data_IF_733036781771
#
_entry.id   IF_733036781771
#
_cell.length_a   1.000
_cell.length_b   1.000
_cell.length_c   1.000
_cell.angle_alpha   90.00
_cell.angle_beta   90.00
_cell.angle_gamma   90.00
#
_symmetry.space_group_name_H-M   'P 1'
#
loop_
_entity.id
_entity.type
_entity.pdbx_description
1 polymer ?
#
# COMPACT_ATOMS: atom_id res chain seq x y z
N UNK A 1 -5.89 -1.90 10.49
CA UNK A 1 -5.29 -3.10 11.37
C UNK A 1 -5.60 -4.18 10.87
N UNK A 2 -6.58 -5.23 10.05
CA UNK A 2 -6.10 -6.48 9.79
C UNK A 2 -5.57 -6.64 8.32
N UNK A 3 -5.77 -5.42 7.68
CA UNK A 3 -5.25 -5.33 6.50
C UNK A 3 -3.66 -5.15 5.73
N UNK A 4 -2.82 -4.45 6.91
CA UNK A 4 -1.51 -3.92 6.98
C UNK A 4 -0.87 -5.53 8.23
N UNK A 5 -1.41 -5.44 9.23
CA UNK A 5 -1.37 -7.02 9.99
C UNK A 5 -1.18 -8.24 9.03
N UNK A 6 -1.87 -8.44 8.11
CA UNK A 6 -1.44 -9.55 7.14
C UNK A 6 -0.89 -9.36 5.95
N UNK A 7 -0.36 -8.40 5.61
CA UNK A 7 0.14 -7.87 4.50
C UNK A 7 1.49 -7.90 5.22
N UNK A 8 1.66 -7.43 6.34
CA UNK A 8 3.23 -7.06 7.06
C UNK A 8 3.47 -8.56 8.01
N UNK A 9 3.24 -9.41 8.00
CA UNK A 9 3.16 -10.64 8.63
C UNK A 9 3.62 -10.08 10.10
N UNK A 10 4.85 -10.87 10.22
CA UNK A 10 5.98 -10.18 11.51
C UNK A 10 7.07 -9.27 10.79
N UNK A 11 6.51 -9.14 9.89
CA UNK A 11 8.66 -8.02 9.06
C UNK A 11 8.38 -6.73 9.92
N UNK A 12 7.60 -6.14 10.47
CA UNK A 12 7.36 -4.65 11.20
C UNK A 12 6.91 -4.98 12.68
N UNK A 13 7.67 -3.70 13.17
CA UNK A 13 7.55 -3.86 14.80
C UNK A 13 6.27 -3.16 15.08
N UNK A 14 5.22 -3.30 16.31
CA UNK A 14 4.13 -2.91 16.66
C UNK A 14 4.42 -0.85 16.15
N UNK A 15 5.41 -0.10 16.55
CA UNK A 15 5.05 1.31 16.19
C UNK A 15 5.43 1.50 14.45
N UNK A 16 6.18 0.38 13.72
CA UNK A 16 5.80 0.63 12.49
C UNK A 16 4.89 0.42 11.80
N UNK A 17 4.33 -0.47 12.29
CA UNK A 17 3.03 -0.77 11.51
C UNK A 17 1.60 -0.32 12.06
N UNK A 18 2.06 0.76 13.36
CA UNK A 18 0.95 1.83 13.48
C UNK A 18 1.51 2.82 12.59
N UNK A 19 2.37 3.32 12.35
CA UNK A 19 2.71 4.39 11.44
C UNK A 19 2.33 4.28 9.93
N UNK A 20 2.52 3.05 9.50
CA UNK A 20 2.10 3.09 8.66
C UNK A 20 0.33 2.63 8.10
N UNK A 21 0.29 2.06 8.97
CA UNK A 21 -1.52 2.18 9.12
C UNK A 21 -1.55 3.85 9.12
N UNK A 22 -1.66 4.75 10.01
CA UNK A 22 -1.79 6.04 9.80
C UNK A 22 -1.64 6.27 8.46
N UNK A 23 -0.50 6.39 8.14
CA UNK A 23 -0.45 6.71 6.85
C UNK A 23 -1.20 6.62 5.74
N UNK A 24 -1.86 5.05 5.68
CA UNK A 24 -2.46 4.59 5.06
C UNK A 24 -4.16 4.62 4.66
N UNK A 25 -4.19 5.20 6.13
CA UNK A 25 -5.71 5.42 6.14
C UNK A 25 -6.03 7.11 5.56
N UNK A 26 -4.79 7.81 6.10
CA UNK A 26 -5.03 9.55 5.55
C UNK A 26 -4.79 9.23 4.19
N UNK A 27 -3.95 8.61 3.31
CA UNK A 27 -3.96 8.93 1.70
C UNK A 27 -5.08 7.91 1.13
N UNK A 28 -5.18 7.09 1.95
CA UNK A 28 -7.04 6.03 0.89
C UNK A 28 -8.15 6.66 0.91
N UNK A 29 -8.08 7.42 2.29
CA UNK A 29 -9.85 8.50 2.58
C UNK A 29 -9.70 9.65 1.76
N UNK A 30 -8.66 9.56 0.79
CA UNK A 30 -8.34 11.03 -0.27
C UNK A 30 -9.20 10.67 -1.36
N UNK A 31 -10.27 11.81 -1.76
CA UNK A 31 -10.95 11.37 -2.92
C UNK A 31 -10.41 10.81 -4.54
N UNK A 32 -9.37 11.02 -4.65
CA UNK A 32 -8.55 11.22 -5.92
C UNK A 32 -8.38 9.48 -5.96
N UNK A 33 -7.94 9.21 -4.17
CA UNK A 33 -7.50 7.47 -4.25
C UNK A 33 -8.63 6.16 -4.91
N UNK A 34 -7.90 5.47 -5.80
CA UNK A 34 -8.71 4.41 -6.20
C UNK A 34 -9.12 4.07 -5.05
N UNK A 35 -9.85 3.10 -4.96
CA UNK A 35 -10.52 2.19 -3.35
C UNK A 35 -10.80 0.74 -4.15
N UNK A 36 -10.89 0.49 -5.50
CA UNK A 36 -10.68 -1.26 -5.71
C UNK A 36 -9.64 -1.50 -4.94
N UNK A 37 -10.03 -2.85 -4.47
CA UNK A 37 -9.00 -4.00 -3.71
C UNK A 37 -7.76 -3.97 -4.06
N UNK A 38 -7.26 -4.27 -5.28
CA UNK A 38 -5.97 -4.04 -5.64
C UNK A 38 -4.66 -2.86 -5.58
N UNK A 39 -5.57 -1.78 -5.71
CA UNK A 39 -5.21 -0.65 -4.96
C UNK A 39 -5.04 -0.24 -3.36
N UNK A 40 -5.56 -0.19 -2.78
CA UNK A 40 -5.71 -0.83 -1.54
C UNK A 40 -4.54 -1.59 -1.21
N UNK A 41 -4.55 -3.16 -1.61
CA UNK A 41 -3.54 -4.04 -1.82
C UNK A 41 -2.08 -3.21 -1.92
N UNK A 42 -2.06 -2.85 -3.22
CA UNK A 42 -1.20 -2.84 -3.97
C UNK A 42 -0.12 -1.30 -2.88
N UNK A 43 -1.21 -0.14 -2.63
CA UNK A 43 -0.66 1.10 -2.33
C UNK A 43 0.01 -0.32 -0.41
N UNK A 44 -0.48 -1.03 0.25
CA UNK A 44 -0.12 -1.06 1.68
C UNK A 44 1.01 -1.84 1.39
N UNK A 45 1.47 -2.82 0.32
CA UNK A 45 2.95 -3.85 0.48
C UNK A 45 3.48 -2.26 0.10
N UNK A 46 3.22 -1.72 -0.88
CA UNK A 46 4.53 -0.48 -1.10
C UNK A 46 5.21 0.36 0.02
N UNK A 47 4.07 0.88 1.04
CA UNK A 47 4.19 1.51 2.25
C UNK A 47 4.58 0.12 3.32
N UNK A 48 4.49 -1.01 3.68
CA UNK A 48 5.39 -1.73 4.26
C UNK A 48 6.45 -1.93 3.91
N UNK A 49 7.12 -1.75 2.64
CA UNK A 49 8.49 -2.21 1.97
C UNK A 49 8.37 -0.77 2.55
N UNK A 50 8.89 0.42 2.10
CA UNK A 50 9.49 1.98 2.37
C UNK A 50 9.73 1.52 4.16
N UNK A 51 8.33 1.37 4.65
CA UNK A 51 8.92 1.15 5.93
C UNK A 51 9.90 -0.05 6.52
N UNK A 52 9.63 -0.79 5.96
CA UNK A 52 11.00 -1.80 5.68
C UNK A 52 12.71 -1.71 5.36
N UNK A 53 12.71 -0.41 4.72
CA UNK A 53 13.46 -0.34 4.42
C UNK A 53 14.09 0.80 4.96
N UNK A 54 13.82 1.13 6.25
CA UNK A 54 14.13 2.37 7.29
C UNK A 54 13.80 3.37 7.41
N UNK A 55 12.46 3.84 6.24
CA UNK A 55 11.58 5.14 6.50
C UNK A 55 11.02 4.84 7.21
N UNK A 56 10.82 5.01 8.38
CA UNK A 56 10.51 5.48 9.72
C UNK A 56 9.71 6.55 9.79
N UNK A 57 10.06 7.92 9.67
CA UNK A 57 9.80 8.53 10.05
C UNK A 57 8.30 9.18 9.63
N UNK A 58 7.56 9.40 10.13
CA UNK A 58 5.88 9.46 9.90
C UNK A 58 6.26 10.90 9.00
N UNK A 59 6.33 11.32 8.90
CA UNK A 59 6.43 13.30 8.20
C UNK A 59 7.07 12.59 6.29
N UNK A 60 8.05 12.05 6.55
CA UNK A 60 8.71 11.64 5.42
C UNK A 60 7.68 10.66 4.74
N UNK A 61 7.34 9.60 5.62
CA UNK A 61 6.51 8.46 5.05
C UNK A 61 5.23 8.51 4.38
N UNK A 62 5.10 9.84 4.62
CA UNK A 62 3.39 10.87 4.63
C UNK A 62 4.05 11.28 3.22
N UNK A 63 4.77 12.05 3.20
CA UNK A 63 5.44 12.63 2.10
C UNK A 63 5.62 12.14 0.71
N UNK A 64 6.00 10.64 0.61
CA UNK A 64 6.49 9.82 -0.47
C UNK A 64 5.37 8.79 -0.37
N UNK A 65 4.49 8.49 0.69
CA UNK A 65 2.89 7.78 0.26
C UNK A 65 2.32 8.54 -0.48
N UNK A 66 2.31 10.10 -0.47
CA UNK A 66 0.96 10.81 -0.87
C UNK A 66 1.48 10.85 -2.93
N UNK A 67 2.76 11.34 -2.68
CA UNK A 67 3.74 11.12 -4.00
C UNK A 67 3.63 10.31 -4.59
N UNK A 68 3.58 8.58 -4.19
CA UNK A 68 3.35 7.28 -5.05
C UNK A 68 1.93 7.24 -4.99
N UNK A 69 1.23 7.42 -4.29
CA UNK A 69 -0.23 7.26 -4.34
C UNK A 69 -1.18 8.01 -4.88
N UNK A 70 -0.99 9.14 -5.51
CA UNK A 70 -1.19 10.27 -6.63
C UNK A 70 -0.60 9.77 -7.85
N UNK A 71 0.37 8.84 -8.20
CA UNK A 71 0.77 8.42 -8.97
C UNK A 71 0.58 7.41 -9.59
N UNK A 72 0.33 6.48 -9.04
CA UNK A 72 0.14 5.29 -9.34
C UNK A 72 -1.03 4.43 -8.62
N UNK A 73 -2.12 5.36 -7.84
CA UNK A 73 -3.02 4.56 -7.32
C UNK A 73 -4.38 5.97 -7.06
N UNK A 74 -4.45 6.68 -8.25
CA UNK A 74 -5.39 7.81 -8.55
C UNK A 74 -6.44 7.12 -9.56
N UNK A 75 -7.41 7.52 -8.97
CA UNK A 75 -8.32 7.12 -10.07
C UNK A 75 -8.30 7.50 -11.33
N UNK A 76 -7.56 8.40 -11.79
CA UNK A 76 -6.91 9.01 -13.21
C UNK A 76 -5.68 8.19 -13.74
N UNK A 77 -5.47 7.36 -13.23
CA UNK A 77 -4.62 6.18 -13.75
C UNK A 77 -4.55 5.76 -14.64
N UNK A 78 -3.87 5.71 -15.81
CA UNK A 78 -3.62 5.33 -17.29
C UNK A 78 -4.23 3.95 -17.14
N UNK A 79 -4.99 3.50 -18.63
CA UNK A 79 -5.07 1.72 -18.87
C UNK A 79 -4.18 0.87 -18.65
N UNK A 80 -2.89 1.25 -18.86
CA UNK A 80 -1.65 0.59 -18.77
C UNK A 80 -0.90 0.25 -17.34
N UNK A 81 -1.25 1.35 -16.61
CA UNK A 81 -1.25 1.04 -15.04
C UNK A 81 -2.10 0.10 -14.25
N UNK A 82 -2.94 0.10 -14.35
CA UNK A 82 -4.31 -0.34 -14.06
C UNK A 82 -4.36 -1.64 -14.22
N UNK A 83 -3.47 -2.15 -15.57
CA UNK A 83 -3.91 -3.67 -15.75
C UNK A 83 -2.40 -3.95 -15.62
N UNK A 84 -1.10 -3.12 -14.93
CA UNK A 84 -0.07 -3.70 -14.23
C UNK A 84 -0.51 -4.67 -13.03
N UNK A 85 -1.22 -3.33 -12.26
CA UNK A 85 -1.76 -3.42 -10.64
C UNK A 85 -2.47 -4.90 -10.58
N UNK A 86 -3.58 -4.55 -11.49
CA UNK A 86 -4.27 -6.07 -11.34
C UNK A 86 -3.65 -7.08 -11.74
N UNK A 87 -2.36 -7.00 -12.66
CA UNK A 87 -2.26 -8.56 -13.00
C UNK A 87 -0.90 -8.96 -11.49
N UNK A 88 -0.33 -7.96 -10.90
CA UNK A 88 0.42 -8.01 -9.67
C UNK A 88 -0.66 -8.60 -8.68
N UNK A 89 -1.63 -8.14 -8.83
CA UNK A 89 -2.92 -8.60 -7.48
C UNK A 89 -2.91 -9.86 -7.56
N UNK A 90 -3.40 -10.21 -8.74
CA UNK A 90 -3.77 -11.21 -9.08
C UNK A 90 -2.53 -12.70 -8.90
N UNK A 91 -1.20 -12.41 -9.08
CA UNK A 91 -0.01 -13.33 -9.24
C UNK A 91 0.11 -13.55 -7.13
N UNK A 92 -0.39 -12.28 -6.55
CA UNK A 92 -0.01 -12.65 -5.61
C UNK A 92 -1.20 -13.16 -4.52
N UNK A 93 -2.77 -13.41 -5.13
CA UNK A 93 -3.18 -14.02 -4.74
C UNK A 93 -3.38 -15.55 -5.06
N UNK A 94 -2.56 -15.95 -6.42
CA UNK A 94 -2.82 -16.89 -6.93
C UNK A 94 -1.11 -17.49 -5.23
N UNK A 95 -0.74 -16.69 -5.23
CA UNK A 95 0.59 -17.53 -4.59
C UNK A 95 0.05 -17.85 -2.81
N UNK A 96 -0.71 -17.39 -2.35
CA UNK A 96 -1.20 -17.30 -0.97
C UNK A 96 -2.16 -18.24 -0.81
N UNK A 97 -2.64 -18.98 -1.95
CA UNK A 97 -3.39 -20.57 -1.93
C UNK A 97 -2.56 -21.42 -2.09
N UNK A 98 -1.08 -21.05 -2.52
CA UNK A 98 -0.30 -22.81 -2.96
C UNK A 98 0.60 -22.44 -1.28
N UNK A 99 0.55 -21.66 -0.23
CA UNK A 99 1.09 -22.14 0.77
C UNK A 99 0.37 -22.27 1.70
#
# INVERSE_FOLDING_TARGET
MKRMERLAGRALRPKELEIAERVFDLVSAQPWFDRSEYCLDGFAIRLINLVRSGIANSTQLETIAVLWAMTNFSCDMTKSQRMKLLAAHEAQRHRAIRT
#
